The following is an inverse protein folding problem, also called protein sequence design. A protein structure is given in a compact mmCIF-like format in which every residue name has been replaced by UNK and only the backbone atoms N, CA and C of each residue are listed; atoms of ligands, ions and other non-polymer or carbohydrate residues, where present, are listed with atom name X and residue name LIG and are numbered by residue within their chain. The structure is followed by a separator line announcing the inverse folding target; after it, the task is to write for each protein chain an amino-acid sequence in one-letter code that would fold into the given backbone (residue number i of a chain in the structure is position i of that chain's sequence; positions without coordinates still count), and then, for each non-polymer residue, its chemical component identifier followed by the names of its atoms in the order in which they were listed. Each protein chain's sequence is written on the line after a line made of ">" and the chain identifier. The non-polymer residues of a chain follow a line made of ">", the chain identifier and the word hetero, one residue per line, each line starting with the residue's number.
data_IF_390673136549
#
_entry.id   IF_390673136549
#
_cell.length_a   1.000
_cell.length_b   1.000
_cell.length_c   1.000
_cell.angle_alpha   90.00
_cell.angle_beta   90.00
_cell.angle_gamma   90.00
#
_symmetry.space_group_name_H-M   'P 1'
#
loop_
_entity.id
_entity.type
_entity.pdbx_description
1 polymer ?
#
# COMPACT_ATOMS: atom_id res chain seq x y z
N UNK A 1 14.03 -1.79 14.50
CA UNK A 1 12.79 -2.74 14.25
C UNK A 1 12.22 -2.50 13.32
N UNK A 2 11.72 -2.99 12.04
CA UNK A 2 10.58 -2.71 11.32
C UNK A 2 9.99 -3.57 11.23
N UNK A 3 8.42 -3.13 11.88
CA UNK A 3 7.56 -4.37 11.52
C UNK A 3 6.77 -4.01 10.47
N UNK A 4 6.26 -5.11 9.60
CA UNK A 4 5.12 -5.08 8.60
C UNK A 4 4.01 -5.65 8.25
N UNK A 5 2.97 -5.24 8.80
CA UNK A 5 1.88 -6.04 9.00
C UNK A 5 0.68 -5.57 7.76
N UNK A 6 0.20 -7.12 7.10
CA UNK A 6 -0.78 -6.80 5.72
C UNK A 6 -1.79 -7.15 5.96
N UNK A 7 -2.69 -6.13 5.84
CA UNK A 7 -4.11 -5.91 5.93
C UNK A 7 -4.91 -6.15 4.81
N UNK A 8 -4.35 -5.92 3.75
CA UNK A 8 -5.34 -6.52 2.69
C UNK A 8 -4.21 -6.08 1.06
N UNK A 9 -4.70 -7.17 0.07
CA UNK A 9 -3.50 -7.21 -0.60
C UNK A 9 -4.05 -7.66 -2.31
N UNK A 10 -5.57 -7.59 -2.49
CA UNK A 10 -6.38 -7.62 -3.28
C UNK A 10 -6.20 -5.82 -4.47
N UNK A 11 -6.23 -6.05 -5.92
CA UNK A 11 -6.07 -4.78 -6.53
C UNK A 11 -7.65 -4.57 -7.17
N UNK A 12 -7.99 -3.13 -7.36
CA UNK A 12 -9.04 -3.07 -7.98
C UNK A 12 -10.47 -3.16 -6.96
N UNK A 13 -10.86 -3.98 -6.35
CA UNK A 13 -12.23 -4.83 -5.66
C UNK A 13 -11.55 -5.84 -4.63
N UNK A 14 -12.40 -5.92 -3.61
CA UNK A 14 -12.10 -6.54 -2.53
C UNK A 14 -12.89 -8.38 -3.46
N UNK A 15 -12.71 -9.24 -3.10
CA UNK A 15 -12.49 -11.03 -3.24
C UNK A 15 -13.42 -11.30 -1.98
N UNK A 16 -14.29 -12.08 -2.71
CA UNK A 16 -15.10 -12.75 -1.34
C UNK A 16 -15.35 -14.29 -1.97
N UNK A 17 -15.32 -14.89 -0.89
CA UNK A 17 -16.00 -16.55 -0.83
C UNK A 17 -14.46 -17.32 -0.35
N UNK A 18 -15.04 -18.53 -0.48
CA UNK A 18 -14.26 -19.32 0.06
C UNK A 18 -12.96 -20.00 -0.78
N UNK A 19 -12.86 -19.36 -2.04
CA UNK A 19 -11.24 -19.61 -2.43
C UNK A 19 -10.57 -18.13 -2.79
N UNK A 20 -11.13 -17.20 -1.34
CA UNK A 20 -9.91 -16.39 -1.47
C UNK A 20 -9.48 -15.52 0.11
N UNK A 21 -9.96 -17.38 1.12
CA UNK A 21 -9.32 -16.97 2.03
C UNK A 21 -8.01 -17.28 2.80
N UNK A 22 -7.18 -18.13 1.88
CA UNK A 22 -6.27 -18.01 2.11
C UNK A 22 -4.89 -16.95 1.66
N UNK A 23 -4.93 -15.90 1.17
CA UNK A 23 -3.78 -15.21 0.78
C UNK A 23 -4.71 -13.71 1.10
N UNK A 24 -6.21 -13.57 1.61
CA UNK A 24 -7.03 -12.60 1.81
C UNK A 24 -7.68 -12.33 0.58
N UNK A 25 -9.02 -11.43 1.28
CA UNK A 25 -10.20 -10.30 -0.06
C UNK A 25 -10.06 -9.14 0.21
N UNK A 26 -9.35 -8.30 0.87
CA UNK A 26 -9.39 -6.92 1.13
C UNK A 26 -7.84 -6.57 -0.04
N UNK A 27 -8.92 -5.45 -0.27
CA UNK A 27 -8.03 -4.31 -1.28
C UNK A 27 -6.98 -3.70 -0.50
N UNK A 28 -5.71 -2.96 -0.94
CA UNK A 28 -4.54 -2.52 -0.59
C UNK A 28 -4.51 -1.86 0.78
N UNK A 29 -3.92 -2.22 2.07
CA UNK A 29 -3.66 -1.59 2.45
C UNK A 29 -2.55 -2.66 3.96
N UNK A 30 -1.52 -1.51 4.08
CA UNK A 30 -0.34 -2.25 4.74
C UNK A 30 -0.05 -1.05 5.84
N UNK A 31 0.36 -1.84 6.60
CA UNK A 31 0.96 -1.18 7.99
C UNK A 31 2.15 -1.56 8.75
N UNK A 32 3.03 0.11 8.64
CA UNK A 32 4.23 -0.16 9.08
C UNK A 32 4.71 0.64 10.45
N UNK A 33 5.13 -0.40 11.23
CA UNK A 33 5.64 0.05 12.64
C UNK A 33 6.71 0.20 12.64
N UNK A 34 7.19 1.06 13.58
CA UNK A 34 8.52 1.22 14.52
C UNK A 34 8.38 1.43 15.90
N UNK A 35 9.43 1.86 16.76
CA UNK A 35 9.00 2.22 17.85
C UNK A 35 7.82 3.18 18.64
N UNK A 36 7.87 3.82 17.92
CA UNK A 36 7.26 5.64 18.41
C UNK A 36 5.96 5.92 16.91
N UNK A 37 6.08 5.24 15.86
CA UNK A 37 5.26 5.55 14.78
C UNK A 37 4.59 4.35 14.34
N UNK A 38 3.74 4.54 13.49
CA UNK A 38 2.60 3.64 13.17
C UNK A 38 2.69 4.57 11.47
N UNK A 39 2.64 4.19 10.50
CA UNK A 39 2.24 4.52 8.87
C UNK A 39 1.46 3.38 8.73
N UNK A 40 0.64 4.13 7.66
CA UNK A 40 -0.56 3.11 7.07
C UNK A 40 -0.76 3.43 5.92
N UNK A 41 -0.11 2.08 4.90
CA UNK A 41 -0.13 2.96 3.34
C UNK A 41 -1.54 2.47 2.65
N UNK A 42 -1.98 3.75 2.57
CA UNK A 42 -3.24 3.36 1.73
C UNK A 42 -4.51 2.82 2.91
N UNK A 43 -5.85 2.84 2.66
CA UNK A 43 -7.07 2.34 3.09
C UNK A 43 -8.23 2.38 2.51
N UNK A 44 -7.32 1.00 2.04
CA UNK A 44 -8.74 0.26 0.99
C UNK A 44 -9.33 -0.87 2.05
N UNK A 45 -10.28 -1.67 1.82
CA UNK A 45 -11.17 -2.33 2.39
C UNK A 45 -10.46 -3.45 3.87
N UNK A 46 -9.16 -3.77 3.49
CA UNK A 46 -8.63 -4.14 4.62
C UNK A 46 -7.62 -3.12 6.29
N UNK A 47 -8.43 -1.51 6.06
CA UNK A 47 -7.84 -0.69 6.48
C UNK A 47 -9.23 -0.72 8.23
N UNK A 48 -10.43 -1.90 7.52
CA UNK A 48 -11.35 -2.39 8.68
C UNK A 48 -10.34 -3.32 9.55
N UNK A 49 -9.47 -3.97 9.84
CA UNK A 49 -8.73 -5.02 10.54
C UNK A 49 -7.74 -4.13 11.41
N UNK A 50 -7.43 -2.80 10.87
CA UNK A 50 -6.49 -2.08 12.13
C UNK A 50 -7.17 -1.62 13.27
N UNK A 51 -6.82 -2.26 14.43
CA UNK A 51 -6.97 -1.76 15.95
C UNK A 51 -6.72 -0.58 16.52
N UNK A 52 -6.92 0.52 16.25
CA UNK A 52 -6.39 1.88 16.47
C UNK A 52 -6.18 1.79 18.68
N UNK A 53 -7.07 0.99 19.07
CA UNK A 53 -6.78 1.06 20.61
C UNK A 53 -5.67 -0.23 21.21
N UNK A 54 -4.85 -1.18 20.10
CA UNK A 54 -3.58 -1.58 20.48
C UNK A 54 -2.31 -1.28 20.81
N UNK A 55 -2.45 0.18 20.30
CA UNK A 55 -1.03 1.14 20.26
C UNK A 55 -1.16 2.67 20.68
N UNK A 56 -0.36 2.94 21.35
CA UNK A 56 -0.02 4.17 21.12
C UNK A 56 0.64 5.17 20.48
N UNK A 57 1.30 4.46 19.20
CA UNK A 57 2.01 5.08 18.32
C UNK A 57 1.12 6.51 17.68
N UNK A 58 2.05 7.31 17.50
CA UNK A 58 2.11 8.05 16.56
C UNK A 58 1.24 7.82 15.16
N UNK A 59 0.42 7.94 14.89
CA UNK A 59 -0.02 7.14 13.70
C UNK A 59 -0.35 8.16 12.50
N UNK A 60 -0.15 7.89 11.21
CA UNK A 60 -0.41 8.99 10.15
C UNK A 60 -0.43 7.61 9.08
N UNK A 61 -1.11 7.90 8.04
CA UNK A 61 -1.91 7.54 6.80
C UNK A 61 -1.50 7.90 5.57
N UNK A 62 -0.42 7.78 5.01
CA UNK A 62 0.23 8.01 3.53
C UNK A 62 -0.54 7.29 2.44
N UNK A 63 -1.29 8.01 1.68
CA UNK A 63 -1.83 8.26 0.31
C UNK A 63 -0.72 7.73 -0.74
N UNK A 64 -0.80 6.42 -1.55
CA UNK A 64 -0.33 6.44 -2.93
C UNK A 64 -0.69 7.33 -3.92
N UNK A 65 -2.51 6.81 -3.85
CA UNK A 65 -2.88 7.59 -4.78
C UNK A 65 -4.36 7.14 -4.71
N UNK A 66 -5.45 7.85 -5.47
CA UNK A 66 -6.89 8.07 -5.00
C UNK A 66 -7.70 7.17 -5.62
N UNK A 67 -7.28 6.15 -6.57
CA UNK A 67 -8.16 5.29 -6.80
C UNK A 67 -9.19 4.44 -5.62
N UNK A 68 -10.14 3.68 -6.08
CA UNK A 68 -11.34 3.20 -5.28
C UNK A 68 -11.20 2.31 -4.07
N UNK A 69 -10.19 1.65 -4.84
CA UNK A 69 -9.68 0.39 -3.72
C UNK A 69 -8.67 0.64 -2.87
N UNK A 70 -8.00 2.09 -2.95
CA UNK A 70 -7.37 2.26 -1.98
C UNK A 70 -7.50 3.45 -0.74
N UNK A 71 -8.43 4.10 -1.07
CA UNK A 71 -9.48 4.73 -0.13
C UNK A 71 -10.69 4.54 0.37
N UNK A 72 -11.19 3.36 0.09
CA UNK A 72 -12.75 2.81 0.15
C UNK A 72 -12.90 2.81 1.74
N UNK A 73 -11.91 2.16 2.12
CA UNK A 73 -12.17 1.19 3.90
C UNK A 73 -11.86 2.82 4.78
N UNK A 74 -11.80 4.00 4.48
CA UNK A 74 -11.39 4.87 5.20
C UNK A 74 -12.49 4.66 6.32
N UNK A 75 -13.80 5.16 5.77
CA UNK A 75 -15.10 4.91 6.44
C UNK A 75 -15.52 3.74 7.69
N UNK A 76 -15.01 2.67 7.07
CA UNK A 76 -15.28 1.11 7.48
C UNK A 76 -14.43 0.78 8.82
N UNK A 77 -13.38 1.62 9.38
CA UNK A 77 -13.08 1.40 10.27
C UNK A 77 -13.85 1.89 12.03
N UNK A 78 -14.04 0.33 12.49
CA UNK A 78 -14.94 0.66 13.85
C UNK A 78 -14.34 1.40 14.55
N UNK A 79 -12.80 1.48 15.32
CA UNK A 79 -11.93 2.36 15.90
C UNK A 79 -11.95 3.32 15.58
N UNK A 80 -12.32 4.40 14.51
CA UNK A 80 -12.22 5.73 14.25
C UNK A 80 -13.57 6.23 15.04
N UNK A 81 -14.79 5.54 15.09
CA UNK A 81 -16.13 6.30 15.53
C UNK A 81 -15.64 6.48 16.90
N UNK A 82 -14.76 6.30 17.78
CA UNK A 82 -14.30 6.76 19.27
C UNK A 82 -13.17 7.53 19.08
N UNK A 83 -13.81 8.52 20.42
CA UNK A 83 -12.64 9.77 20.26
C UNK A 83 -11.05 9.43 20.81
N UNK A 84 -9.77 9.69 19.37
CA UNK A 84 -8.68 9.02 19.89
C UNK A 84 -7.72 9.99 19.23
N UNK A 85 -6.69 9.77 19.74
CA UNK A 85 -5.29 10.41 19.15
C UNK A 85 -5.42 11.08 17.51
N UNK A 86 -4.98 11.92 17.59
CA UNK A 86 -5.05 12.58 16.10
C UNK A 86 -4.26 11.38 14.96
N UNK A 87 -4.92 11.48 14.17
CA UNK A 87 -4.53 10.67 12.99
C UNK A 87 -3.99 11.43 11.89
N UNK A 88 -3.14 11.60 11.23
CA UNK A 88 -2.31 12.63 10.40
C UNK A 88 -2.33 11.69 8.96
N UNK A 89 -3.19 12.43 8.18
CA UNK A 89 -3.58 12.27 6.81
C UNK A 89 -2.10 12.59 5.65
N UNK A 90 -1.41 12.43 4.87
CA UNK A 90 -0.95 12.58 3.91
C UNK A 90 -0.78 12.08 2.21
N UNK A 91 -0.19 13.17 1.69
CA UNK A 91 0.44 12.36 0.35
C UNK A 91 1.44 12.72 -0.59
N UNK A 92 2.31 12.45 -1.05
CA UNK A 92 3.26 12.78 -1.52
C UNK A 92 3.47 13.58 -2.33
N UNK A 93 1.84 12.83 -3.43
CA UNK A 93 0.85 13.44 -4.77
C UNK A 93 0.36 14.37 -4.73
N UNK A 94 -0.31 14.98 -3.46
CA UNK A 94 -1.30 16.12 -3.49
C UNK A 94 -0.69 16.59 -2.12
N UNK A 95 -0.24 18.37 -1.91
CA UNK A 95 -0.63 18.96 -0.50
C UNK A 95 -1.99 18.97 -0.17
N UNK A 96 -1.67 19.16 1.65
CA UNK A 96 -3.30 19.02 2.44
C UNK A 96 -4.29 19.73 1.72
N UNK A 97 -4.41 20.69 1.43
CA UNK A 97 -5.62 21.31 0.69
C UNK A 97 -6.26 20.62 -0.32
N UNK A 98 -5.68 20.05 -1.28
CA UNK A 98 -5.99 19.15 -2.36
C UNK A 98 -6.18 18.08 -2.17
N UNK A 99 -5.61 17.59 -1.22
CA UNK A 99 -5.73 15.91 -0.40
C UNK A 99 -6.58 15.92 0.27
N UNK A 100 -7.78 17.02 1.20
CA UNK A 100 -8.50 17.47 1.83
C UNK A 100 -10.07 17.22 0.90
N UNK A 101 -9.90 18.39 -0.46
CA UNK A 101 -10.71 18.49 -1.31
C UNK A 101 -11.17 16.95 -1.96
N UNK A 102 -10.37 16.16 -2.24
CA UNK A 102 -10.50 14.64 -2.86
C UNK A 102 -11.06 13.59 -2.26
N UNK A 103 -10.91 13.73 -0.78
CA UNK A 103 -11.15 12.64 -0.16
C UNK A 103 -12.84 13.21 0.36
N UNK A 104 -13.00 14.74 0.85
CA UNK A 104 -13.86 15.06 1.20
C UNK A 104 -15.05 15.01 0.09
N UNK A 105 -14.99 15.04 -1.29
CA UNK A 105 -15.30 14.84 -2.21
C UNK A 105 -15.91 13.21 -2.35
N UNK A 106 -14.93 12.64 -2.00
CA UNK A 106 -15.01 11.22 -2.12
C UNK A 106 -15.94 11.02 -1.21
N UNK A 107 -15.88 11.20 0.47
CA UNK A 107 -16.55 10.99 1.08
C UNK A 107 -17.84 11.87 1.34
N UNK A 108 -18.45 12.45 0.56
CA UNK A 108 -19.37 13.36 1.00
C UNK A 108 -20.82 12.82 0.71
N UNK A 109 -22.52 13.52 0.66
CA UNK A 109 -23.11 13.04 1.43
C UNK A 109 -23.36 12.37 -0.25
N UNK A 110 -23.61 12.57 -1.37
CA UNK A 110 -23.41 12.65 -3.01
C UNK A 110 -23.03 11.25 -2.70
N UNK A 111 -21.90 10.40 -1.81
CA UNK A 111 -21.50 9.23 -2.47
C UNK A 111 -21.23 8.37 -0.80
N UNK A 112 -21.25 9.11 0.46
CA UNK A 112 -21.38 8.54 1.56
C UNK A 112 -22.42 9.20 2.81
N UNK A 113 -23.20 8.95 3.45
CA UNK A 113 -23.92 8.95 4.34
C UNK A 113 -23.88 10.29 5.27
N UNK A 114 -22.64 10.65 5.49
CA UNK A 114 -22.39 11.54 6.35
C UNK A 114 -20.86 12.18 5.72
N UNK A 115 -20.56 13.63 6.01
CA UNK A 115 -19.25 14.37 5.97
C UNK A 115 -18.44 14.20 6.69
N UNK A 116 -17.90 13.08 6.13
CA UNK A 116 -16.71 12.37 6.83
C UNK A 116 -15.93 13.00 7.79
N UNK A 117 -15.22 13.83 7.23
CA UNK A 117 -14.12 14.99 8.06
C UNK A 117 -15.04 15.56 8.58
N UNK A 118 -16.09 15.93 8.90
CA UNK A 118 -16.75 17.18 10.13
C UNK A 118 -17.23 16.53 11.06
N UNK A 119 -17.66 14.83 10.93
CA UNK A 119 -17.79 14.23 11.93
C UNK A 119 -16.55 13.29 12.77
N UNK A 120 -15.02 13.40 11.90
CA UNK A 120 -14.26 12.54 12.23
C UNK A 120 -13.10 13.44 12.69
N UNK A 121 -12.92 14.38 14.01
CA UNK A 121 -12.11 15.24 13.87
C UNK A 121 -10.93 14.74 14.07
N UNK A 122 -10.77 14.16 14.62
CA UNK A 122 -9.14 13.47 14.78
C UNK A 122 -8.46 12.84 13.81
N UNK A 123 -8.93 12.80 12.36
CA UNK A 123 -8.25 12.69 11.50
C UNK A 123 -8.16 14.17 10.48
N UNK A 124 -6.61 14.68 10.74
CA UNK A 124 -5.96 15.81 10.39
C UNK A 124 -5.12 16.10 9.57
N UNK A 125 -5.33 16.45 8.54
CA UNK A 125 -4.62 16.96 6.98
C UNK A 125 -3.01 17.22 7.04
N UNK A 126 -2.34 17.15 6.91
CA UNK A 126 -0.62 17.45 6.64
C UNK A 126 -0.66 17.15 5.59
N UNK A 127 0.83 18.54 4.79
CA UNK A 127 1.64 18.05 3.40
C UNK A 127 2.91 16.92 4.15
N UNK A 128 3.11 16.32 3.33
CA UNK A 128 3.73 15.45 3.07
C UNK A 128 5.05 15.44 3.73
N UNK A 129 6.11 16.59 3.69
CA UNK A 129 6.87 16.91 4.60
C UNK A 129 6.83 17.52 5.69
N UNK A 130 5.73 17.66 6.33
CA UNK A 130 5.32 17.87 7.28
C UNK A 130 5.64 16.51 8.53
N UNK A 131 5.23 15.85 8.17
CA UNK A 131 5.30 14.20 8.40
C UNK A 131 6.81 13.44 8.71
N UNK A 132 7.32 13.42 7.11
CA UNK A 132 8.64 13.48 6.80
C UNK A 132 9.51 14.08 8.04
N UNK A 133 9.60 14.96 8.56
CA UNK A 133 10.60 16.06 9.55
C UNK A 133 10.21 15.70 10.78
N UNK A 134 9.20 15.01 11.00
CA UNK A 134 8.43 14.70 12.38
C UNK A 134 9.58 13.55 12.52
N UNK A 135 9.19 12.59 11.61
CA UNK A 135 9.50 10.92 12.05
C UNK A 135 11.14 10.62 11.11
N UNK A 136 11.70 12.52 11.08
CA UNK A 136 13.17 11.74 10.72
C UNK A 136 13.99 11.20 11.96
N UNK A 137 14.32 10.86 13.04
CA UNK A 137 14.30 10.94 13.93
C UNK A 137 14.31 8.91 14.38
N UNK A 138 13.77 8.44 13.92
CA UNK A 138 13.39 6.94 13.85
C UNK A 138 13.66 6.78 12.09
N UNK A 139 12.60 7.57 11.26
CA UNK A 139 12.02 6.73 9.94
C UNK A 139 12.72 7.93 9.28
N UNK A 140 13.18 7.34 7.76
CA UNK A 140 13.76 8.40 6.27
C UNK A 140 12.13 7.58 5.42
N UNK A 141 11.46 9.18 5.32
CA UNK A 141 10.40 8.30 4.11
C UNK A 141 10.97 9.08 2.72
N UNK A 142 10.95 8.53 1.83
CA UNK A 142 11.35 8.57 0.48
C UNK A 142 10.33 8.30 -0.85
N UNK A 143 9.85 9.04 -1.65
CA UNK A 143 9.31 8.56 -2.74
C UNK A 143 9.24 8.77 -3.79
N UNK A 144 8.41 8.58 -4.82
CA UNK A 144 9.43 7.91 -6.31
C UNK A 144 7.83 8.11 -6.89
N UNK A 145 7.54 9.00 -8.36
CA UNK A 145 6.06 8.29 -9.22
C UNK A 145 6.05 7.83 -9.73
N UNK A 146 5.15 6.99 -10.26
CA UNK A 146 4.39 5.70 -10.49
C UNK A 146 4.31 5.84 -11.77
N UNK A 147 4.34 5.41 -12.59
CA UNK A 147 3.64 4.65 -14.67
C UNK A 147 2.23 4.19 -14.16
N UNK A 148 1.06 4.91 -13.40
CA UNK A 148 -0.28 4.58 -13.66
C UNK A 148 -1.12 5.48 -13.86
N UNK A 149 -2.27 5.08 -14.42
CA UNK A 149 -3.08 6.43 -14.80
C UNK A 149 -3.95 6.64 -13.63
N UNK A 150 -3.78 8.25 -13.78
CA UNK A 150 -4.21 9.54 -12.69
C UNK A 150 -2.96 9.90 -11.82
N UNK A 151 -1.88 8.80 -12.27
CA UNK A 151 -0.86 9.04 -11.41
C UNK A 151 -0.76 8.13 -9.81
N UNK A 152 0.65 7.80 -9.76
CA UNK A 152 0.50 7.23 -8.27
C UNK A 152 2.14 7.27 -7.32
N UNK A 153 2.00 6.96 -6.19
CA UNK A 153 3.67 7.50 -5.59
C UNK A 153 4.15 5.97 -4.67
N UNK A 154 5.43 6.07 -5.09
CA UNK A 154 5.95 4.71 -4.68
C UNK A 154 6.45 5.00 -3.35
N UNK A 155 6.73 4.47 -2.19
CA UNK A 155 7.28 4.73 -0.68
C UNK A 155 8.63 4.12 -0.29
N UNK A 156 9.54 4.50 -0.30
CA UNK A 156 10.65 3.75 0.57
C UNK A 156 10.56 4.35 1.76
N UNK A 157 10.82 3.44 2.86
CA UNK A 157 10.83 3.51 4.06
C UNK A 157 11.82 2.89 4.73
N UNK A 158 12.68 3.73 5.27
CA UNK A 158 14.02 3.03 6.14
C UNK A 158 13.92 3.84 7.52
N UNK A 159 14.75 2.73 8.20
CA UNK A 159 15.08 2.51 9.59
C UNK A 159 16.65 3.09 9.38
N UNK A 160 17.46 2.82 10.90
CA UNK A 160 18.81 2.71 10.30
C UNK A 160 19.29 1.36 10.07
N UNK A 161 18.53 0.50 10.37
CA UNK A 161 19.09 -0.89 9.73
C UNK A 161 18.06 -1.55 8.91
N UNK A 162 16.89 -1.44 8.64
CA UNK A 162 16.39 -1.83 7.70
C UNK A 162 15.58 -1.28 6.56
N UNK A 163 14.85 -1.36 5.84
CA UNK A 163 14.34 -0.87 4.19
C UNK A 163 13.36 -1.47 3.59
N UNK A 164 12.45 -0.65 3.43
CA UNK A 164 11.24 -1.84 2.65
C UNK A 164 10.64 -0.45 1.74
N UNK A 165 10.29 -0.86 0.59
CA UNK A 165 9.58 -0.29 -0.72
C UNK A 165 8.44 -0.69 -0.90
N UNK A 166 7.46 0.15 -1.28
CA UNK A 166 6.36 -0.04 -1.67
C UNK A 166 5.81 0.38 -3.20
N UNK A 167 5.70 -0.55 -4.18
CA UNK A 167 5.30 0.18 -4.94
C UNK A 167 3.84 -0.18 -5.71
N UNK A 168 3.02 -0.32 -5.07
CA UNK A 168 1.83 -0.22 -5.49
C UNK A 168 1.36 0.49 -6.65
N UNK A 169 0.38 -0.24 -7.16
CA UNK A 169 -0.40 0.11 -9.01
C UNK A 169 0.46 0.86 -9.76
N UNK A 170 1.31 -0.04 -10.42
CA UNK A 170 2.73 0.63 -11.20
C UNK A 170 2.78 -0.55 -12.28
N UNK A 171 2.76 0.20 -13.72
CA UNK A 171 2.80 -0.61 -14.74
C UNK A 171 4.46 -0.25 -15.41
N UNK A 172 5.91 -1.28 -14.84
CA UNK A 172 6.96 -0.71 -15.47
C UNK A 172 6.86 -0.70 -16.97
N UNK A 173 7.48 0.54 -17.33
CA UNK A 173 8.32 0.81 -18.38
C UNK A 173 9.16 0.83 -18.77
N UNK A 174 10.25 0.87 -19.97
CA UNK A 174 11.36 1.28 -19.66
C UNK A 174 12.77 2.54 -19.16
N UNK A 175 11.58 3.77 -19.33
CA UNK A 175 11.67 4.76 -19.30
C UNK A 175 11.93 5.13 -17.63
N UNK A 176 10.99 4.44 -16.81
CA UNK A 176 11.22 4.57 -15.70
C UNK A 176 11.95 3.14 -14.49
N UNK A 177 11.88 2.37 -15.35
CA UNK A 177 12.64 0.99 -14.92
C UNK A 177 13.96 1.00 -14.33
N UNK A 178 14.72 1.83 -15.20
CA UNK A 178 16.16 1.97 -14.08
C UNK A 178 16.11 2.79 -12.95
N UNK A 179 15.35 3.62 -13.16
CA UNK A 179 15.25 4.66 -11.83
C UNK A 179 14.54 4.09 -10.41
N UNK A 180 13.57 2.70 -10.71
CA UNK A 180 13.08 2.23 -10.13
C UNK A 180 14.37 0.82 -9.65
N UNK A 181 14.76 0.56 -10.23
CA UNK A 181 15.83 -0.48 -9.64
C UNK A 181 16.95 0.63 -9.15
N UNK A 182 17.29 1.83 -9.14
CA UNK A 182 17.90 2.46 -8.26
C UNK A 182 17.58 2.96 -6.81
N UNK A 183 16.01 3.49 -7.05
CA UNK A 183 15.20 3.31 -5.85
C UNK A 183 15.42 2.25 -4.90
N UNK A 184 15.21 0.83 -5.43
CA UNK A 184 14.98 -0.04 -4.81
C UNK A 184 16.40 -1.05 -4.63
N UNK A 185 17.51 -0.27 -4.95
CA UNK A 185 18.67 -1.36 -4.88
C UNK A 185 19.20 -1.49 -3.24
N UNK A 186 19.31 -2.49 -2.94
CA UNK A 186 20.14 -3.26 -2.10
C UNK A 186 18.93 -3.18 -0.71
N UNK A 187 17.79 -3.05 -0.85
CA UNK A 187 16.52 -3.05 0.34
C UNK A 187 16.16 -4.72 1.19
N UNK A 188 16.05 -4.45 1.45
CA UNK A 188 15.22 -5.52 2.44
C UNK A 188 13.97 -6.72 1.58
N UNK A 189 13.19 -5.57 1.18
CA UNK A 189 11.86 -5.86 1.10
C UNK A 189 11.40 -4.75 0.16
N UNK A 190 10.18 -5.52 -1.52
CA UNK A 190 10.18 -5.02 -1.70
C UNK A 190 8.44 -4.94 -1.78
N UNK A 191 7.37 -4.21 -2.22
CA UNK A 191 5.84 -5.15 -2.52
C UNK A 191 5.88 -4.38 -3.80
N UNK A 192 5.19 -5.10 -4.71
CA UNK A 192 5.27 -5.13 -6.10
C UNK A 192 4.02 -5.34 -6.56
N UNK A 193 3.78 -4.64 -7.72
CA UNK A 193 1.99 -4.88 -8.10
C UNK A 193 2.22 -6.10 -9.06
N UNK A 194 1.84 -7.13 -8.54
CA UNK A 194 1.85 -8.27 -9.43
C UNK A 194 0.38 -8.77 -9.71
N UNK A 195 -0.45 -7.90 -10.54
CA UNK A 195 -1.87 -8.14 -10.63
C UNK A 195 -1.72 -9.08 -11.74
N UNK A 196 -1.37 -8.85 -13.05
CA UNK A 196 -1.26 -10.11 -14.19
C UNK A 196 0.16 -11.14 -14.35
N UNK A 197 -0.50 -12.31 -15.16
CA UNK A 197 0.57 -12.74 -15.53
C UNK A 197 1.26 -12.16 -16.99
N UNK A 198 2.00 -12.67 -17.43
CA UNK A 198 2.77 -11.88 -19.06
C UNK A 198 2.00 -11.99 -19.97
N UNK A 199 1.05 -13.52 -20.02
CA UNK A 199 -0.03 -13.58 -20.87
C UNK A 199 -1.75 -12.84 -20.67
N UNK A 200 -1.70 -12.43 -19.45
CA UNK A 200 -2.51 -11.52 -19.17
C UNK A 200 -2.58 -10.23 -19.50
N UNK A 201 -1.51 -9.47 -19.22
CA UNK A 201 -0.63 -8.33 -19.28
C UNK A 201 -0.90 -7.72 -21.03
N UNK A 202 -0.58 -8.73 -22.16
CA UNK A 202 -0.59 -8.74 -23.45
C UNK A 202 -2.17 -7.86 -23.83
N UNK A 203 -3.07 -7.81 -23.04
CA UNK A 203 -4.38 -7.22 -23.28
C UNK A 203 -4.78 -6.24 -22.04
N UNK A 204 -4.07 -5.81 -21.71
CA UNK A 204 -3.91 -4.98 -20.35
C UNK A 204 -3.02 -3.89 -20.54
N UNK A 205 -2.22 -3.97 -21.59
CA UNK A 205 -1.15 -2.56 -21.64
C UNK A 205 -1.62 -1.16 -21.35
N UNK A 206 -1.31 -0.65 -20.83
CA UNK A 206 -1.95 0.80 -20.12
C UNK A 206 -3.01 0.90 -18.93
N UNK A 207 -3.12 -0.38 -18.62
CA UNK A 207 -4.64 -0.34 -17.47
C UNK A 207 -3.17 0.13 -15.71
N UNK A 208 -1.99 0.04 -15.43
CA UNK A 208 -1.26 0.52 -15.12
C UNK A 208 -0.97 -0.19 -13.89
N UNK A 209 -0.74 -1.49 -14.21
CA UNK A 209 -0.40 -2.80 -13.91
C UNK A 209 0.77 -3.41 -14.36
N UNK A 210 1.66 -3.90 -13.00
CA UNK A 210 2.65 -5.14 -13.72
C UNK A 210 2.57 -6.20 -13.64
N UNK A 211 3.65 -7.34 -13.87
CA UNK A 211 3.19 -8.65 -14.21
C UNK A 211 4.29 -9.19 -12.99
N UNK A 212 4.04 -10.35 -12.15
CA UNK A 212 4.33 -11.26 -11.70
C UNK A 212 6.11 -11.61 -12.43
N UNK A 213 6.30 -11.73 -13.42
CA UNK A 213 7.02 -12.32 -13.87
C UNK A 213 8.74 -10.79 -13.76
N UNK A 214 7.48 -9.57 -14.03
CA UNK A 214 8.75 -8.44 -14.11
C UNK A 214 8.95 -8.13 -12.82
N UNK A 215 8.04 -8.46 -11.84
CA UNK A 215 8.63 -8.39 -10.30
C UNK A 215 9.64 -9.49 -10.22
N UNK A 216 10.06 -10.85 -11.11
CA UNK A 216 11.04 -11.57 -10.92
C UNK A 216 11.94 -11.18 -11.28
N UNK A 217 11.82 -10.64 -12.89
CA UNK A 217 13.22 -9.58 -13.05
C UNK A 217 13.33 -8.94 -12.12
N UNK A 218 12.82 -7.59 -11.34
CA UNK A 218 13.41 -7.08 -10.69
C UNK A 218 13.93 -7.20 -9.90
N UNK A 219 13.33 -8.35 -9.05
CA UNK A 219 14.00 -8.70 -7.62
C UNK A 219 15.41 -9.08 -7.85
N UNK A 220 15.96 -9.41 -8.94
CA UNK A 220 17.49 -9.92 -9.58
C UNK A 220 17.71 -8.60 -9.77
N UNK A 221 17.43 -7.31 -10.63
CA UNK A 221 17.98 -6.32 -11.13
C UNK A 221 18.61 -5.17 -9.68
N UNK A 222 17.47 -5.02 -9.49
CA UNK A 222 17.40 -4.36 -7.96
C UNK A 222 18.54 -4.80 -6.46
N UNK A 223 18.53 -6.05 -7.31
CA UNK A 223 19.62 -6.97 -5.87
C UNK A 223 18.90 -6.89 -4.42
N UNK A 224 17.21 -6.74 -4.52
CA UNK A 224 16.20 -7.25 -3.26
C UNK A 224 16.57 -8.54 -2.57
N UNK A 225 16.29 -8.42 -1.43
CA UNK A 225 16.75 -9.55 -1.18
C UNK A 225 15.09 -10.22 -1.37
N UNK A 226 14.03 -9.99 -0.24
CA UNK A 226 12.71 -10.23 -0.57
C UNK A 226 11.62 -9.60 -0.57
N UNK A 227 11.16 -10.15 -2.54
CA UNK A 227 10.05 -8.84 -3.07
C UNK A 227 8.43 -9.83 -2.63
N UNK A 228 7.65 -8.94 -2.46
CA UNK A 228 6.47 -9.27 -1.75
C UNK A 228 5.45 -8.99 -3.46
N UNK A 229 4.94 -10.15 -3.97
CA UNK A 229 3.57 -10.14 -4.40
C UNK A 229 2.41 -9.46 -4.40
N UNK A 230 1.65 -8.37 -4.70
CA UNK A 230 0.84 -7.80 -3.86
C UNK A 230 -0.13 -7.53 -4.77
N UNK A 231 -1.17 -6.79 -4.78
CA UNK A 231 -2.15 -6.17 -5.93
C UNK A 231 -2.41 -7.37 -6.19
N UNK A 232 -2.94 -8.79 -6.15
CA UNK A 232 -3.50 -9.92 -6.97
C UNK A 232 -4.87 -9.16 -7.60
N UNK A 233 -5.03 -9.85 -8.69
CA UNK A 233 -6.40 -9.48 -9.71
C UNK A 233 -6.75 -10.54 -8.67
N UNK A 234 -8.37 -9.56 -8.34
CA UNK A 234 -9.58 -9.78 -7.70
C UNK A 234 -10.18 -11.21 -7.82
N UNK A 235 -10.29 -11.74 -9.59
CA UNK A 235 -10.16 -12.69 -9.51
C UNK A 235 -9.61 -13.96 -9.78
N UNK A 236 -8.24 -13.92 -8.94
CA UNK A 236 -6.82 -14.68 -8.76
C UNK A 236 -7.42 -15.73 -7.60
N UNK A 237 -7.81 -16.55 -7.74
CA UNK A 237 -7.91 -17.60 -6.49
C UNK A 237 -6.80 -18.17 -5.52
N UNK A 238 -6.78 -18.29 -4.99
CA UNK A 238 -5.93 -19.17 -3.74
C UNK A 238 -5.54 -20.18 -4.25
N UNK A 239 -6.28 -20.92 -4.96
CA UNK A 239 -5.17 -22.22 -5.97
C UNK A 239 -4.35 -21.71 -6.65
N UNK A 240 -4.98 -20.79 -7.51
CA UNK A 240 -4.24 -19.87 -8.88
C UNK A 240 -2.89 -19.14 -8.19
N UNK A 241 -2.97 -18.37 -7.18
CA UNK A 241 -1.99 -17.95 -6.38
C UNK A 241 -0.71 -19.05 -5.77
N UNK A 242 -1.37 -20.49 -5.51
CA UNK A 242 -0.15 -21.46 -4.78
C UNK A 242 0.20 -21.90 -6.27
N UNK A 243 -0.46 -22.04 -7.28
CA UNK A 243 0.49 -23.08 -8.56
C UNK A 243 1.38 -21.67 -9.10
N UNK A 244 1.01 -20.36 -9.05
CA UNK A 244 2.21 -19.36 -9.65
C UNK A 244 3.00 -19.34 -8.60
N UNK A 245 3.21 -19.26 -7.17
CA UNK A 245 4.09 -19.56 -5.98
C UNK A 245 5.06 -20.59 -6.38
N UNK A 246 4.30 -21.61 -6.96
CA UNK A 246 5.08 -22.82 -7.11
C UNK A 246 6.12 -22.87 -8.06
N UNK A 247 6.16 -21.76 -9.21
CA UNK A 247 7.16 -21.29 -9.71
C UNK A 247 8.43 -20.51 -9.83
N UNK A 248 8.12 -19.68 -8.58
CA UNK A 248 9.19 -18.33 -8.23
C UNK A 248 10.42 -19.64 -7.11
N UNK A 249 11.39 -18.75 -6.69
CA UNK A 249 12.14 -18.83 -5.62
C UNK A 249 11.71 -18.45 -4.43
N UNK A 250 11.54 -19.13 -3.20
CA UNK A 250 11.40 -18.77 -1.77
C UNK A 250 11.27 -16.99 -1.38
N UNK A 251 12.45 -16.25 -2.18
CA UNK A 251 12.63 -14.71 -2.26
C UNK A 251 11.58 -14.24 -2.58
N UNK A 252 10.84 -14.32 -3.81
CA UNK A 252 9.34 -13.63 -4.27
C UNK A 252 8.37 -14.44 -3.47
N UNK A 253 7.41 -13.84 -3.08
CA UNK A 253 6.51 -14.42 -1.60
C UNK A 253 5.12 -13.71 -2.48
N UNK A 254 3.98 -13.96 -2.57
CA UNK A 254 3.01 -13.88 -3.13
C UNK A 254 2.33 -13.28 -1.26
N UNK A 255 2.18 -12.12 -1.51
CA UNK A 255 1.51 -11.62 -0.17
C UNK A 255 0.47 -11.91 0.01
N UNK A 256 0.46 -12.53 1.88
CA UNK A 256 -0.82 -12.64 2.18
C UNK A 256 -1.81 -12.11 3.48
N UNK A 257 -2.91 -11.43 3.13
CA UNK A 257 -3.60 -11.11 4.26
C UNK A 257 -3.25 -11.49 5.87
N UNK A 258 -3.65 -10.65 6.98
CA UNK A 258 -2.89 -11.06 8.21
C UNK A 258 -1.63 -11.03 8.78
N UNK A 259 -0.46 -11.41 7.58
CA UNK A 259 0.66 -11.60 7.43
C UNK A 259 1.46 -10.93 8.47
N UNK A 260 2.81 -11.07 9.05
CA UNK A 260 3.46 -9.96 9.55
C UNK A 260 5.01 -10.31 9.16
N UNK A 261 5.37 -9.18 9.30
CA UNK A 261 7.37 -9.48 8.80
C UNK A 261 7.80 -8.39 9.41
N UNK A 262 8.91 -9.24 10.08
CA UNK A 262 9.87 -8.06 11.11
C UNK A 262 11.59 -8.68 10.71
N UNK A 263 11.67 -6.95 10.66
CA UNK A 263 13.12 -6.64 10.15
C UNK A 263 13.98 -6.04 11.16
#
# INVERSE_FOLDING_TARGET
>A
MLKIIIHGVRGSAPAIGKNFTKYGGNTTCIEVQTKSYRLILDTGSGFKNIDFFKTKKQTAILYTHFHHDHIQGLSNNPSLFNKRPPIKICSAMLKKAELKKVLSNYYSPKFFPITLFSEYENLIFYNFDEIEREMLDEIAIEYTPLNHPGGAFGYKIRTKNNSAVFLFDHEINDRDHLKLIEFCRDVDIVFWDGMFTNQEYKTKIGWGHSTIEQGYEFLQSANVKDLYICHHAPWRTDKEIDQLSALYPKNLIFAAEGATIEL
#
